data_IF_466739501427
#
_entry.id   IF_466739501427
#
_cell.length_a   1.000
_cell.length_b   1.000
_cell.length_c   1.000
_cell.angle_alpha   90.00
_cell.angle_beta   90.00
_cell.angle_gamma   90.00
#
_symmetry.space_group_name_H-M   'P 1'
#
loop_
_entity.id
_entity.type
_entity.pdbx_description
1 polymer ?
#
# COMPACT_ATOMS: atom_id res chain seq x y z
N UNK A 1 40.28 40.24 18.79
CA UNK A 1 39.24 39.97 19.61
C UNK A 1 38.23 40.17 18.85
N UNK A 2 37.62 39.97 18.29
CA UNK A 2 36.06 40.47 17.30
C UNK A 2 34.95 39.93 18.40
N UNK A 3 34.41 40.96 19.91
CA UNK A 3 32.96 40.48 20.35
C UNK A 3 33.05 39.14 20.97
N UNK A 4 33.78 38.75 21.60
CA UNK A 4 33.69 37.70 22.60
C UNK A 4 32.10 37.90 23.60
N UNK A 5 31.17 37.54 22.90
CA UNK A 5 29.78 37.25 23.69
C UNK A 5 29.49 35.83 23.29
N UNK A 6 30.12 35.00 24.74
CA UNK A 6 29.77 33.38 24.51
C UNK A 6 28.10 33.62 24.48
N UNK A 7 27.64 34.22 24.76
CA UNK A 7 25.86 33.36 25.35
C UNK A 7 25.38 34.13 23.84
N UNK A 8 25.82 34.59 22.88
CA UNK A 8 25.11 34.99 21.64
C UNK A 8 25.92 34.02 20.67
N UNK A 9 26.57 33.12 20.84
CA UNK A 9 27.24 31.65 19.88
C UNK A 9 26.28 30.56 20.72
N UNK A 10 26.26 30.78 22.22
CA UNK A 10 24.94 29.26 22.83
C UNK A 10 23.73 29.76 22.44
N UNK A 11 23.17 30.54 22.19
CA UNK A 11 22.06 30.92 21.58
C UNK A 11 21.73 30.61 20.32
N UNK A 12 22.91 31.09 19.46
CA UNK A 12 23.21 30.51 17.75
C UNK A 12 23.10 29.19 17.79
N UNK A 13 23.68 28.24 18.35
CA UNK A 13 23.76 26.65 18.76
C UNK A 13 22.48 26.24 18.74
N UNK A 14 21.76 26.45 19.91
CA UNK A 14 20.51 26.22 20.72
C UNK A 14 19.62 26.57 19.58
N UNK A 15 19.25 26.93 18.57
CA UNK A 15 18.19 27.20 17.78
C UNK A 15 18.78 26.77 16.22
N UNK A 16 20.34 26.04 16.05
CA UNK A 16 20.70 25.18 14.90
C UNK A 16 20.50 23.99 15.41
N UNK A 17 20.23 23.61 16.95
CA UNK A 17 19.54 22.40 17.28
C UNK A 17 18.39 22.14 17.36
N UNK A 18 17.28 23.23 17.57
CA UNK A 18 16.14 22.95 17.68
C UNK A 18 15.81 22.69 16.31
N UNK A 19 16.06 23.52 15.08
CA UNK A 19 16.19 23.43 13.59
C UNK A 19 16.23 21.99 12.97
N UNK A 20 16.97 21.51 13.66
CA UNK A 20 17.58 20.27 13.46
C UNK A 20 16.76 19.34 13.52
N UNK A 21 16.30 19.18 14.81
CA UNK A 21 14.88 18.73 15.57
C UNK A 21 13.86 18.86 14.91
N UNK A 22 13.72 20.16 14.39
CA UNK A 22 12.12 19.67 13.71
C UNK A 22 12.44 18.88 11.99
N UNK A 23 13.71 19.32 11.61
CA UNK A 23 13.77 18.66 10.29
C UNK A 23 13.65 17.06 10.66
N UNK A 24 14.59 17.01 11.29
CA UNK A 24 14.91 15.36 11.63
C UNK A 24 13.42 14.88 12.21
N UNK A 25 12.08 15.53 12.92
CA UNK A 25 10.91 14.59 13.44
C UNK A 25 10.24 15.25 11.85
N UNK A 26 9.77 15.94 11.04
CA UNK A 26 9.36 16.35 9.61
C UNK A 26 10.12 15.00 8.86
N UNK A 27 11.23 14.67 9.06
CA UNK A 27 11.76 13.53 8.21
C UNK A 27 11.33 12.05 8.65
N UNK A 28 11.28 12.01 9.95
CA UNK A 28 11.02 10.56 10.17
C UNK A 28 8.91 10.16 10.30
N UNK A 29 8.36 11.66 10.22
CA UNK A 29 6.74 11.29 10.27
C UNK A 29 6.90 11.00 8.60
N UNK A 30 7.35 11.63 7.81
CA UNK A 30 7.22 11.14 6.13
C UNK A 30 8.03 9.59 5.70
N UNK A 31 9.33 9.20 6.69
CA UNK A 31 9.50 8.26 6.10
C UNK A 31 8.34 6.79 6.96
N UNK A 32 8.05 7.14 8.00
CA UNK A 32 7.28 6.30 8.59
C UNK A 32 6.20 5.95 7.42
N UNK A 33 5.97 6.78 6.90
CA UNK A 33 4.42 6.66 5.68
C UNK A 33 4.54 5.71 4.39
N UNK A 34 6.22 5.65 4.65
CA UNK A 34 6.40 4.75 3.60
C UNK A 34 6.58 3.38 4.16
N UNK A 35 6.94 3.38 5.27
CA UNK A 35 7.47 2.25 6.23
C UNK A 35 6.27 1.44 6.06
N UNK A 36 5.30 1.93 6.45
CA UNK A 36 3.70 1.31 6.99
C UNK A 36 2.88 0.93 5.36
N UNK A 37 3.32 1.03 4.69
CA UNK A 37 2.84 0.74 3.15
C UNK A 37 1.99 1.74 2.44
N UNK A 38 1.99 2.22 1.60
CA UNK A 38 0.98 3.57 1.29
C UNK A 38 -0.12 2.27 0.61
N UNK A 39 -0.95 2.24 0.83
CA UNK A 39 -2.28 1.59 0.13
C UNK A 39 -2.09 2.22 -1.17
N UNK A 40 -2.52 1.38 -1.71
CA UNK A 40 -3.08 1.94 -3.90
C UNK A 40 -3.68 2.75 -3.56
N UNK A 41 -3.68 3.75 -5.17
CA UNK A 41 -4.45 4.80 -5.41
C UNK A 41 -5.83 4.28 -4.83
N UNK A 42 -7.00 5.28 -4.40
CA UNK A 42 -8.33 4.77 -4.24
C UNK A 42 -9.09 4.98 -5.54
N UNK A 43 -8.73 4.91 -6.69
CA UNK A 43 -9.17 4.32 -8.07
C UNK A 43 -8.77 2.95 -8.51
N UNK A 44 -7.50 2.39 -8.37
CA UNK A 44 -7.18 1.18 -8.48
C UNK A 44 -7.89 0.21 -7.18
N UNK A 45 -7.92 0.48 -5.93
CA UNK A 45 -8.58 -0.02 -4.98
C UNK A 45 -10.25 -0.19 -5.58
N UNK A 46 -10.60 0.79 -5.70
CA UNK A 46 -12.19 0.57 -6.43
C UNK A 46 -12.07 -0.34 -7.51
N UNK A 47 -11.61 0.39 -8.92
CA UNK A 47 -11.74 -1.27 -10.03
C UNK A 47 -11.25 -2.46 -9.54
N UNK A 48 -10.87 -2.65 -8.67
CA UNK A 48 -9.90 -4.05 -8.64
C UNK A 48 -11.67 -4.87 -7.84
N UNK A 49 -11.88 -3.88 -6.68
CA UNK A 49 -13.23 -4.34 -6.12
C UNK A 49 -14.53 -4.72 -6.68
N UNK A 50 -14.48 -4.08 -7.81
CA UNK A 50 -15.37 -3.71 -8.63
C UNK A 50 -15.30 -5.22 -9.90
N UNK A 51 -13.75 -5.23 -10.31
CA UNK A 51 -13.87 -6.47 -10.81
C UNK A 51 -14.10 -7.83 -10.28
N UNK A 52 -13.17 -7.93 -9.05
CA UNK A 52 -13.66 -8.96 -8.26
C UNK A 52 -14.94 -9.38 -7.96
N UNK A 53 -15.88 -8.55 -7.60
CA UNK A 53 -17.32 -8.56 -7.24
C UNK A 53 -18.11 -8.63 -8.40
N UNK A 54 -17.75 -8.52 -9.50
CA UNK A 54 -18.78 -8.75 -11.13
C UNK A 54 -18.20 -9.73 -11.36
N UNK A 55 -17.34 -10.89 -10.73
CA UNK A 55 -16.81 -12.46 -11.54
C UNK A 55 -17.95 -13.35 -10.89
N UNK A 56 -18.42 -14.19 -12.19
CA UNK A 56 -18.88 -15.27 -11.65
C UNK A 56 -18.71 -16.12 -11.26
N UNK A 57 -18.89 -16.69 -10.10
CA UNK A 57 -17.90 -17.91 -9.27
C UNK A 57 -17.55 -17.29 -7.78
N UNK A 58 -17.50 -15.47 -7.78
CA UNK A 58 -17.27 -14.94 -6.60
C UNK A 58 -18.44 -14.57 -5.18
N UNK A 59 -18.48 -15.43 -4.69
CA UNK A 59 -19.95 -14.89 -3.85
C UNK A 59 -19.84 -13.82 -3.19
N UNK A 60 -18.61 -13.65 -2.51
CA UNK A 60 -18.14 -12.73 -1.97
C UNK A 60 -17.20 -12.05 -1.46
N UNK A 61 -16.53 -10.81 -1.86
CA UNK A 61 -15.08 -10.33 -1.45
C UNK A 61 -15.26 -10.02 0.21
N UNK A 62 -14.25 -9.91 1.10
CA UNK A 62 -13.83 -9.75 2.20
C UNK A 62 -12.95 -8.55 2.92
N UNK A 63 -12.05 -8.75 2.26
CA UNK A 63 -11.20 -7.91 3.02
C UNK A 63 -10.23 -7.63 1.78
N UNK A 64 -9.68 -6.37 0.82
CA UNK A 64 -8.52 -6.21 0.09
C UNK A 64 -7.76 -5.46 0.91
N UNK A 65 -6.87 -5.67 0.71
CA UNK A 65 -5.17 -4.81 0.96
C UNK A 65 -4.34 -4.29 -0.25
N UNK A 66 -3.91 -3.35 -0.33
CA UNK A 66 -2.95 -2.90 -1.17
C UNK A 66 -1.50 -2.11 -0.52
N UNK A 67 -0.97 -2.57 -1.26
CA UNK A 67 0.70 -2.04 -0.77
C UNK A 67 1.26 -1.91 -2.33
N UNK A 68 2.38 -0.46 -1.72
CA UNK A 68 3.06 -0.41 -2.97
C UNK A 68 4.86 -1.12 -2.88
N UNK A 69 4.95 -1.43 -3.48
CA UNK A 69 6.03 -1.91 -3.50
C UNK A 69 7.21 -1.40 -4.98
N UNK A 70 7.77 -0.12 -4.52
CA UNK A 70 8.21 0.70 -5.89
C UNK A 70 7.52 1.15 -6.51
N UNK A 71 7.74 0.45 -8.27
CA UNK A 71 6.67 1.41 -9.18
C UNK A 71 5.68 0.17 -9.06
N UNK A 72 5.19 -0.66 -8.78
CA UNK A 72 4.18 -1.95 -8.42
C UNK A 72 3.59 -1.79 -7.53
N UNK A 73 2.51 -2.67 -7.34
CA UNK A 73 1.55 -2.80 -5.75
C UNK A 73 1.49 -4.03 -5.73
N UNK A 74 1.51 -4.53 -4.76
CA UNK A 74 1.08 -5.89 -4.57
C UNK A 74 -0.44 -5.84 -4.02
N UNK A 75 -1.17 -6.58 -4.42
CA UNK A 75 -2.68 -7.17 -3.99
C UNK A 75 -2.98 -7.99 -3.08
N UNK A 76 -3.79 -7.95 -2.07
CA UNK A 76 -3.76 -9.27 -1.26
C UNK A 76 -5.43 -9.42 -1.21
N UNK A 77 -6.17 -10.18 -1.88
CA UNK A 77 -7.61 -10.23 -1.66
C UNK A 77 -8.15 -11.18 -1.29
N UNK A 78 -9.01 -11.33 0.12
CA UNK A 78 -9.90 -12.51 0.20
C UNK A 78 -11.27 -12.84 0.35
N UNK A 79 -11.31 -13.69 -0.64
CA UNK A 79 -12.72 -14.45 -1.31
C UNK A 79 -13.07 -15.23 -1.21
N UNK A 80 -14.69 -14.86 -1.09
CA UNK A 80 -15.80 -16.55 -1.16
C UNK A 80 -15.94 -16.71 -2.53
N UNK A 81 -15.52 -18.31 -2.49
CA UNK A 81 -16.24 -18.77 -4.18
C UNK A 81 -17.54 -19.65 -3.66
N UNK A 82 -17.88 -19.68 -4.69
CA UNK A 82 -19.06 -20.47 -4.98
C UNK A 82 -19.08 -21.99 -4.60
N UNK A 83 -19.81 -22.80 -3.40
CA UNK A 83 -19.53 -24.12 -2.54
C UNK A 83 -19.84 -24.61 -3.62
N UNK A 84 -19.58 -24.87 -4.77
CA UNK A 84 -19.87 -26.05 -6.25
C UNK A 84 -18.76 -25.88 -6.81
N UNK A 85 -18.05 -25.35 -6.77
CA UNK A 85 -16.54 -25.27 -7.70
C UNK A 85 -15.85 -26.11 -7.09
N UNK A 86 -15.34 -27.08 -8.32
CA UNK A 86 -14.16 -27.65 -8.14
C UNK A 86 -12.90 -26.93 -7.73
N UNK A 87 -12.10 -27.85 -7.11
CA UNK A 87 -10.67 -26.70 -7.02
C UNK A 87 -9.76 -26.32 -7.89
N UNK A 88 -10.00 -26.87 -9.37
CA UNK A 88 -9.22 -26.47 -10.60
C UNK A 88 -10.08 -25.68 -11.60
N UNK A 89 -11.54 -25.43 -10.87
CA UNK A 89 -12.48 -24.28 -11.15
C UNK A 89 -12.06 -23.18 -10.50
N UNK A 90 -11.87 -23.45 -9.24
CA UNK A 90 -11.11 -21.93 -8.63
C UNK A 90 -9.99 -21.77 -9.15
N UNK A 91 -8.80 -22.24 -8.93
CA UNK A 91 -7.67 -21.68 -9.90
C UNK A 91 -7.97 -21.17 -11.02
N UNK A 92 -8.89 -21.48 -11.80
CA UNK A 92 -8.53 -21.17 -13.18
C UNK A 92 -9.80 -19.59 -13.02
N UNK A 93 -10.77 -19.48 -12.38
CA UNK A 93 -10.92 -18.31 -11.85
C UNK A 93 -10.38 -17.41 -11.29
N UNK A 94 -9.58 -17.54 -10.22
CA UNK A 94 -8.09 -16.90 -9.75
C UNK A 94 -7.33 -16.28 -11.30
N UNK A 95 -6.78 -17.67 -11.43
CA UNK A 95 -6.20 -16.82 -12.75
C UNK A 95 -7.26 -16.60 -13.52
N UNK A 96 -8.14 -16.43 -14.20
CA UNK A 96 -9.11 -15.15 -14.75
C UNK A 96 -8.94 -13.58 -14.44
N UNK A 97 -9.32 -14.24 -12.60
CA UNK A 97 -9.17 -12.32 -12.29
C UNK A 97 -7.93 -11.97 -11.67
N UNK A 98 -7.03 -12.54 -12.12
CA UNK A 98 -5.39 -11.70 -12.06
C UNK A 98 -5.05 -11.73 -13.47
N UNK A 99 -5.52 -12.06 -14.30
CA UNK A 99 -5.50 -11.61 -16.03
C UNK A 99 -5.66 -9.93 -16.22
N UNK A 100 -7.17 -10.28 -15.55
CA UNK A 100 -8.08 -8.90 -15.99
C UNK A 100 -7.54 -8.03 -14.95
N UNK A 101 -7.15 -7.72 -13.95
CA UNK A 101 -6.79 -7.24 -12.46
C UNK A 101 -5.47 -6.39 -13.73
N UNK A 102 -4.60 -7.38 -13.69
CA UNK A 102 -3.32 -6.70 -14.63
C UNK A 102 -3.79 -6.38 -15.95
N UNK A 103 -4.91 -6.90 -17.09
CA UNK A 103 -4.76 -6.20 -17.81
C UNK A 103 -5.48 -4.72 -17.81
N UNK A 104 -6.21 -4.56 -16.96
CA UNK A 104 -7.00 -2.66 -16.69
C UNK A 104 -5.91 -2.32 -16.10
N UNK A 105 -4.48 -2.45 -15.00
CA UNK A 105 -3.72 -2.31 -14.17
C UNK A 105 -2.55 -2.53 -14.46
N UNK A 106 -1.71 -2.83 -15.10
CA UNK A 106 -0.27 -3.09 -15.45
C UNK A 106 0.54 -2.85 -13.97
N UNK A 107 0.19 -1.86 -13.06
CA UNK A 107 1.10 -1.53 -11.95
C UNK A 107 0.89 -2.70 -11.02
N UNK A 108 -0.03 -3.53 -11.09
CA UNK A 108 -0.09 -4.79 -10.22
C UNK A 108 0.80 -5.71 -10.88
N UNK A 109 1.60 -5.76 -9.28
CA UNK A 109 2.70 -6.88 -9.79
C UNK A 109 2.77 -8.04 -9.31
N UNK A 110 1.95 -8.24 -8.07
CA UNK A 110 1.61 -9.43 -7.41
C UNK A 110 0.11 -9.51 -7.05
N UNK A 111 -0.01 -10.34 -7.29
CA UNK A 111 -1.53 -10.44 -6.98
C UNK A 111 -2.03 -11.99 -5.91
N UNK A 112 -2.03 -11.97 -4.31
CA UNK A 112 -2.44 -12.80 -3.51
C UNK A 112 -3.64 -13.33 -3.51
N UNK A 113 -4.89 -14.22 -3.83
CA UNK A 113 -6.06 -14.50 -3.32
C UNK A 113 -6.30 -15.65 -2.46
N UNK A 114 -6.50 -15.31 -1.40
CA UNK A 114 -6.94 -16.29 -0.70
C UNK A 114 -8.57 -16.90 -0.58
N UNK A 115 -8.87 -18.03 -0.16
CA UNK A 115 -9.57 -18.16 -0.28
C UNK A 115 -10.81 -18.92 1.01
N UNK A 116 -11.54 -18.19 1.44
CA UNK A 116 -12.91 -18.49 2.67
C UNK A 116 -13.42 -19.65 2.03
N UNK A 117 -13.95 -20.71 3.06
CA UNK A 117 -14.42 -21.27 2.69
C UNK A 117 -16.22 -21.14 2.88
#
# INVERSE_FOLDING_TARGET
MVTGEPLYDAFGSMVIGVLLIIVAVGLVIRLQGLLVGRSAEPALRELAESIIAEKQGVARLFNMVTLHMGPKVLLAAKIQLDAHLTVDQAAHLINAIEDELKANRPEIGWCYIEIDP
#
